data_IF_386071470958
#
_entry.id   IF_386071470958
#
_cell.length_a   1.000
_cell.length_b   1.000
_cell.length_c   1.000
_cell.angle_alpha   90.00
_cell.angle_beta   90.00
_cell.angle_gamma   90.00
#
_symmetry.space_group_name_H-M   'P 1'
#
loop_
_entity.id
_entity.type
_entity.pdbx_description
1 polymer ?
#
# COMPACT_ATOMS: atom_id res chain seq x y z
N UNK A 1 27.59 17.38 -11.64
CA UNK A 1 27.45 17.78 -10.03
C UNK A 1 26.36 16.51 -9.72
N UNK A 2 27.20 15.20 -9.18
CA UNK A 2 26.14 14.06 -8.53
C UNK A 2 25.55 15.13 -7.46
N UNK A 3 24.18 15.45 -7.67
CA UNK A 3 22.87 15.66 -6.84
C UNK A 3 23.33 14.05 -6.22
N UNK A 4 22.82 13.77 -5.19
CA UNK A 4 22.90 11.52 -4.87
C UNK A 4 21.74 11.63 -4.82
N UNK A 5 21.01 10.82 -5.56
CA UNK A 5 20.54 9.62 -6.01
C UNK A 5 19.09 9.60 -5.25
N UNK A 6 19.72 10.36 -3.98
CA UNK A 6 18.51 10.36 -2.93
C UNK A 6 17.64 11.51 -2.64
N UNK A 7 18.43 12.36 -3.18
CA UNK A 7 17.58 13.81 -3.25
C UNK A 7 16.25 13.92 -3.92
N UNK A 8 15.82 12.62 -4.34
CA UNK A 8 14.74 12.42 -5.29
C UNK A 8 13.44 12.53 -4.13
N UNK A 9 14.13 11.64 -3.27
CA UNK A 9 13.21 11.47 -1.90
C UNK A 9 13.47 12.65 -0.75
N UNK A 10 14.16 13.62 -0.92
CA UNK A 10 14.37 14.72 0.20
C UNK A 10 12.88 15.32 0.10
N UNK A 11 12.53 15.11 1.40
CA UNK A 11 10.81 16.15 1.74
C UNK A 11 11.17 17.55 1.91
N UNK A 12 12.19 17.95 2.03
CA UNK A 12 12.35 19.27 2.28
C UNK A 12 12.62 20.52 1.35
N UNK A 13 12.09 20.64 0.38
CA UNK A 13 12.11 22.15 -0.55
C UNK A 13 12.00 22.85 0.29
N UNK A 14 12.67 23.72 0.45
CA UNK A 14 12.61 25.41 1.12
C UNK A 14 12.15 26.31 0.43
N UNK A 15 10.58 25.53 0.11
CA UNK A 15 9.56 27.25 -0.47
C UNK A 15 9.11 27.43 0.53
N UNK A 16 9.28 28.99 1.05
CA UNK A 16 8.71 29.59 2.38
C UNK A 16 9.20 28.75 3.39
N UNK A 17 9.80 27.81 3.90
CA UNK A 17 10.38 27.02 4.82
C UNK A 17 9.12 26.05 5.05
N UNK A 18 8.03 25.00 4.15
CA UNK A 18 7.11 24.89 4.24
C UNK A 18 7.46 23.10 3.35
N UNK A 19 7.54 21.82 3.84
CA UNK A 19 7.33 21.13 3.29
C UNK A 19 6.48 20.42 2.11
N UNK A 20 6.49 21.72 0.94
CA UNK A 20 5.51 21.45 -0.12
C UNK A 20 5.44 20.07 -0.40
N UNK A 21 6.13 19.13 -0.75
CA UNK A 21 6.37 18.03 -1.50
C UNK A 21 4.91 16.85 -0.78
N UNK A 22 4.84 17.04 0.70
CA UNK A 22 3.92 16.37 1.03
C UNK A 22 2.29 16.51 0.57
N UNK A 23 2.25 17.36 -0.12
CA UNK A 23 0.62 17.63 -0.68
C UNK A 23 0.70 16.75 -1.90
N UNK A 24 1.48 16.14 -2.56
CA UNK A 24 1.33 15.27 -3.52
C UNK A 24 0.32 14.01 -2.78
N UNK A 25 0.31 13.82 -1.71
CA UNK A 25 -0.74 13.30 -1.32
C UNK A 25 -1.72 12.87 -1.37
N UNK A 26 -2.61 14.33 -1.69
CA UNK A 26 -3.64 14.79 -1.97
C UNK A 26 -3.94 14.68 -3.29
N UNK A 27 -2.83 14.82 -4.54
CA UNK A 27 -2.96 14.72 -5.71
C UNK A 27 -4.05 13.79 -6.64
N UNK A 28 -4.26 12.61 -5.71
CA UNK A 28 -4.83 11.19 -5.70
C UNK A 28 -6.23 11.13 -5.60
N UNK A 29 -6.65 12.64 -4.59
CA UNK A 29 -8.22 12.86 -4.04
C UNK A 29 -8.98 13.01 -5.92
N UNK A 30 -8.36 14.16 -6.45
CA UNK A 30 -8.46 14.78 -7.75
C UNK A 30 -9.02 13.40 -8.85
N UNK A 31 -8.60 12.33 -8.28
CA UNK A 31 -9.15 10.81 -9.52
C UNK A 31 -10.52 10.43 -9.26
N UNK A 32 -11.02 10.94 -8.01
CA UNK A 32 -11.95 10.55 -7.77
C UNK A 32 -13.36 10.90 -8.51
N UNK A 33 -14.18 10.26 -9.47
CA UNK A 33 -15.09 10.50 -9.98
C UNK A 33 -16.05 11.29 -9.40
N UNK A 34 -16.49 12.47 -9.77
CA UNK A 34 -17.84 13.52 -8.94
C UNK A 34 -19.12 13.01 -9.73
N UNK A 35 -20.33 12.43 -8.85
CA UNK A 35 -21.45 12.21 -9.17
C UNK A 35 -22.15 13.14 -9.39
N UNK A 36 -22.38 14.39 -10.39
CA UNK A 36 -23.02 15.61 -10.62
C UNK A 36 -24.42 15.40 -11.21
N UNK A 37 -24.05 14.45 -12.10
CA UNK A 37 -25.61 14.04 -13.25
C UNK A 37 -26.67 12.96 -12.70
N UNK A 38 -27.66 12.88 -13.16
CA UNK A 38 -28.14 11.11 -13.01
C UNK A 38 -27.75 11.01 -14.52
N UNK A 39 -27.10 10.23 -15.47
CA UNK A 39 -26.33 9.95 -16.07
C UNK A 39 -24.82 9.91 -15.99
N UNK A 40 -23.84 8.95 -15.34
CA UNK A 40 -22.87 8.48 -14.85
C UNK A 40 -22.23 9.03 -16.04
N UNK A 41 -21.27 9.23 -15.85
CA UNK A 41 -19.94 9.67 -16.74
C UNK A 41 -19.44 8.49 -17.09
N UNK A 42 -18.49 7.99 -18.37
CA UNK A 42 -17.31 6.72 -18.58
C UNK A 42 -16.44 6.63 -17.24
N UNK A 43 -16.01 7.57 -16.62
CA UNK A 43 -15.11 7.09 -15.06
C UNK A 43 -16.03 6.98 -14.01
N UNK A 44 -17.57 7.71 -14.01
CA UNK A 44 -18.16 7.30 -13.05
C UNK A 44 -18.35 5.71 -13.23
N UNK A 45 -18.48 4.99 -14.38
CA UNK A 45 -19.16 3.86 -14.56
C UNK A 45 -17.51 2.95 -14.64
N UNK A 46 -16.70 3.39 -15.24
CA UNK A 46 -15.41 2.31 -14.71
C UNK A 46 -15.20 1.95 -13.43
N UNK A 47 -15.44 3.19 -12.61
CA UNK A 47 -14.81 3.05 -10.83
C UNK A 47 -16.36 2.19 -10.47
N UNK A 48 -16.86 2.29 -10.67
CA UNK A 48 -18.15 1.66 -9.96
C UNK A 48 -18.03 0.36 -10.31
N UNK A 49 -17.76 -0.10 -11.49
CA UNK A 49 -17.62 -1.28 -11.92
C UNK A 49 -16.21 -2.34 -11.35
N UNK A 50 -15.05 -1.42 -11.05
CA UNK A 50 -13.96 -1.86 -10.24
C UNK A 50 -14.49 -1.93 -8.75
N UNK A 51 -15.03 -1.30 -7.98
CA UNK A 51 -15.77 -0.77 -6.27
C UNK A 51 -16.50 -2.28 -6.37
N UNK A 52 -17.45 -2.39 -7.46
CA UNK A 52 -18.46 -3.53 -7.08
C UNK A 52 -18.11 -5.02 -7.09
N UNK A 53 -16.67 -4.97 -8.17
CA UNK A 53 -15.76 -6.03 -7.85
C UNK A 53 -15.19 -6.54 -6.53
N UNK A 54 -14.15 -5.23 -6.26
CA UNK A 54 -13.88 -5.42 -4.98
C UNK A 54 -14.64 -5.57 -3.42
N UNK A 55 -15.81 -5.24 -4.04
CA UNK A 55 -17.14 -5.15 -2.78
C UNK A 55 -17.31 -6.57 -3.12
N UNK A 56 -17.68 -7.06 -3.88
CA UNK A 56 -18.07 -8.89 -3.85
C UNK A 56 -16.94 -9.69 -3.28
N UNK A 57 -15.54 -9.73 -3.40
CA UNK A 57 -13.96 -10.32 -3.35
C UNK A 57 -13.94 -9.64 -1.53
N UNK A 58 -14.35 -8.83 -1.10
CA UNK A 58 -14.53 -8.57 0.19
C UNK A 58 -15.36 -9.01 1.28
N UNK A 59 -16.43 -8.92 0.52
CA UNK A 59 -17.61 -9.70 1.12
C UNK A 59 -17.29 -11.07 0.97
N UNK A 60 -16.87 -11.79 -0.03
CA UNK A 60 -16.51 -13.18 0.50
C UNK A 60 -15.60 -13.30 1.35
N UNK A 61 -15.01 -12.81 1.35
CA UNK A 61 -13.87 -12.67 2.68
C UNK A 61 -14.30 -12.65 3.85
N UNK A 62 -15.10 -11.71 4.31
CA UNK A 62 -15.53 -11.35 5.37
C UNK A 62 -16.45 -11.86 6.09
N UNK A 63 -16.97 -13.02 4.92
CA UNK A 63 -18.43 -13.41 5.74
C UNK A 63 -19.28 -13.00 6.01
N UNK A 64 -20.49 -13.88 7.04
CA UNK A 64 -22.58 -13.70 6.38
C UNK A 64 -22.12 -12.55 7.99
N UNK A 65 -21.23 -12.81 8.87
CA UNK A 65 -21.25 -11.68 10.30
C UNK A 65 -21.06 -10.56 9.93
N UNK A 66 -20.36 -9.78 8.64
CA UNK A 66 -20.04 -8.91 8.32
C UNK A 66 -20.78 -7.73 9.08
N UNK A 67 -20.87 -6.56 9.60
CA UNK A 67 -21.92 -5.14 9.63
C UNK A 67 -21.32 -4.49 8.35
N UNK A 68 -22.64 -4.40 7.63
CA UNK A 68 -22.95 -3.72 6.78
C UNK A 68 -22.48 -2.81 6.62
N UNK A 69 -21.20 -2.08 5.43
CA UNK A 69 -20.61 -1.20 5.10
C UNK A 69 -18.92 -1.34 5.91
N UNK A 70 -18.56 -2.72 6.52
CA UNK A 70 -17.04 -3.02 6.46
C UNK A 70 -16.14 -2.92 5.53
N UNK A 71 -16.74 -3.22 4.43
CA UNK A 71 -15.92 -3.13 2.99
C UNK A 71 -15.90 -2.09 2.29
N UNK A 72 -16.53 -1.06 2.68
CA UNK A 72 -15.85 0.56 2.40
C UNK A 72 -14.69 0.91 2.89
N UNK A 73 -13.80 0.72 3.49
CA UNK A 73 -12.63 1.17 4.60
C UNK A 73 -12.06 1.05 3.60
N UNK A 74 -11.78 -0.36 3.26
CA UNK A 74 -11.13 -1.33 2.85
C UNK A 74 -10.90 -0.95 0.79
N UNK A 75 -12.58 -0.80 0.53
CA UNK A 75 -12.26 -0.03 -0.56
C UNK A 75 -11.14 1.12 -0.92
N UNK A 76 -11.80 2.54 -0.18
CA UNK A 76 -10.83 3.38 0.14
C UNK A 76 -9.79 3.00 0.61
N UNK A 77 -9.04 2.37 1.34
CA UNK A 77 -7.43 2.30 1.20
C UNK A 77 -6.93 1.81 -0.15
N UNK A 78 -7.91 0.57 -0.81
CA UNK A 78 -7.12 0.27 -2.15
C UNK A 78 -7.29 1.39 -3.07
N UNK A 79 -8.20 2.18 -3.52
CA UNK A 79 -7.88 3.27 -4.09
C UNK A 79 -6.30 4.40 -3.89
N UNK A 80 -6.75 4.57 -2.55
CA UNK A 80 -5.83 5.75 -1.84
C UNK A 80 -4.50 5.23 -2.00
N UNK A 81 -4.15 3.79 -1.99
CA UNK A 81 -2.54 2.97 -2.00
C UNK A 81 -2.45 3.22 -3.47
N UNK A 82 -3.30 2.98 -4.33
CA UNK A 82 -3.17 2.88 -6.25
C UNK A 82 -2.82 4.06 -6.63
N UNK A 83 -4.07 5.46 -6.50
CA UNK A 83 -3.62 6.38 -6.54
C UNK A 83 -1.98 7.10 -6.77
N UNK A 84 -1.53 6.69 -5.19
CA UNK A 84 -0.35 7.11 -4.78
C UNK A 84 0.93 6.50 -5.43
N UNK A 85 0.60 5.41 -5.31
CA UNK A 85 1.63 4.48 -6.07
C UNK A 85 1.96 4.72 -7.72
N UNK A 86 0.51 4.85 -8.46
CA UNK A 86 0.50 5.29 -9.88
C UNK A 86 0.96 6.80 -9.82
N UNK A 87 0.69 7.30 -9.54
CA UNK A 87 1.44 9.49 -9.45
C UNK A 87 2.49 9.22 -9.15
N UNK A 88 2.93 8.08 -7.93
CA UNK A 88 4.33 8.17 -8.35
C UNK A 88 5.24 7.66 -9.09
N UNK A 89 5.12 7.33 -10.05
CA UNK A 89 5.76 6.83 -11.59
C UNK A 89 5.81 7.87 -12.21
N UNK A 90 4.85 8.51 -12.70
CA UNK A 90 4.88 9.84 -13.52
C UNK A 90 6.53 10.82 -12.84
N UNK A 91 7.31 11.12 -13.87
CA UNK A 91 8.17 11.95 -13.83
C UNK A 91 8.01 13.12 -13.21
N UNK A 92 8.98 13.61 -12.08
CA UNK A 92 8.99 15.12 -10.84
C UNK A 92 7.71 14.66 -10.14
N UNK A 93 7.26 13.60 -9.82
CA UNK A 93 5.95 13.21 -8.82
C UNK A 93 6.89 13.25 -7.71
N UNK A 94 6.90 13.58 -6.44
CA UNK A 94 7.21 13.34 -5.12
C UNK A 94 6.42 11.78 -4.66
N UNK A 95 6.87 10.68 -4.25
CA UNK A 95 6.15 9.45 -4.06
C UNK A 95 6.36 9.49 -2.63
N UNK A 96 5.09 10.29 -1.85
CA UNK A 96 5.06 9.96 -0.37
C UNK A 96 4.68 8.68 0.00
N UNK A 97 4.33 7.65 -0.79
CA UNK A 97 4.59 6.36 -0.39
C UNK A 97 5.66 5.83 -0.07
N UNK A 98 7.05 6.46 -0.35
CA UNK A 98 8.40 5.85 -0.59
C UNK A 98 8.97 6.17 1.14
N UNK A 99 8.06 6.99 1.76
CA UNK A 99 8.29 7.24 3.16
C UNK A 99 8.14 6.57 3.67
N UNK A 100 8.75 5.82 4.62
CA UNK A 100 8.36 4.96 6.02
C UNK A 100 7.27 5.76 6.95
N UNK A 101 7.70 6.54 7.32
CA UNK A 101 6.18 7.41 8.16
C UNK A 101 5.14 7.30 7.18
N UNK A 102 5.02 7.45 6.79
CA UNK A 102 3.88 6.92 5.61
C UNK A 102 2.78 5.75 5.76
N UNK A 103 3.52 5.07 5.27
CA UNK A 103 3.16 3.86 5.22
C UNK A 103 3.27 2.88 6.53
N UNK A 104 3.95 3.78 7.12
CA UNK A 104 3.56 2.95 9.25
C UNK A 104 2.69 3.55 9.72
N UNK A 105 2.51 5.37 9.56
CA UNK A 105 1.02 5.38 10.10
C UNK A 105 0.07 5.11 9.26
N UNK A 106 -0.24 4.50 8.06
CA UNK A 106 -1.63 4.25 7.72
C UNK A 106 -1.79 2.68 8.37
N UNK A 107 -0.48 1.79 8.44
CA UNK A 107 -0.73 0.62 8.42
C UNK A 107 -0.71 0.02 9.81
N UNK A 108 0.12 0.93 10.68
CA UNK A 108 -0.29 0.56 12.25
C UNK A 108 -1.43 1.50 12.61
N UNK A 109 -2.49 2.33 12.56
CA UNK A 109 -3.17 3.21 12.61
C UNK A 109 -4.50 1.51 12.17
N UNK A 110 -4.40 0.92 11.17
CA UNK A 110 -5.35 -0.02 10.52
C UNK A 110 -5.45 -1.37 11.66
N UNK A 111 -3.85 -1.53 11.98
CA UNK A 111 -3.62 -3.32 12.80
C UNK A 111 -3.94 -2.50 14.32
N UNK A 112 -3.93 -1.20 15.05
CA UNK A 112 -4.49 -0.71 16.10
C UNK A 112 -5.67 -1.06 16.41
N UNK A 113 -7.03 -0.16 15.58
CA UNK A 113 -7.86 -0.50 15.08
C UNK A 113 -8.62 -2.02 15.46
N UNK A 114 -7.72 -2.97 15.11
CA UNK A 114 -8.23 -4.47 14.52
C UNK A 114 -8.01 -4.74 16.32
N UNK A 115 -6.89 -4.86 16.81
CA UNK A 115 -6.19 -5.36 17.72
C UNK A 115 -7.35 -4.44 19.10
N UNK A 116 -7.48 -3.72 19.04
CA UNK A 116 -8.43 -2.68 20.18
C UNK A 116 -9.86 -3.65 19.75
N UNK A 117 -10.44 -3.56 18.91
CA UNK A 117 -11.80 -3.93 18.54
C UNK A 117 -12.14 -5.74 19.15
N UNK A 118 -10.57 -6.54 18.70
CA UNK A 118 -10.54 -7.56 19.12
C UNK A 118 -10.90 -7.91 20.78
N UNK A 119 -9.80 -6.82 21.63
CA UNK A 119 -9.74 -7.03 22.76
C UNK A 119 -10.94 -6.46 23.44
N UNK A 120 -11.71 -5.96 22.65
CA UNK A 120 -13.08 -5.02 23.57
C UNK A 120 -14.06 -6.55 23.56
N UNK A 121 -14.70 -7.07 22.34
CA UNK A 121 -15.39 -7.17 21.78
C UNK A 121 -15.11 -9.16 22.07
N UNK A 122 -14.42 -9.84 22.11
CA UNK A 122 -13.88 -11.50 21.20
C UNK A 122 -12.66 -11.20 22.34
N UNK A 123 -12.24 -10.57 23.70
CA UNK A 123 -11.31 -11.61 24.45
C UNK A 123 -10.96 -12.71 24.82
N UNK A 124 -11.72 -13.22 25.16
CA UNK A 124 -11.48 -14.86 25.14
C UNK A 124 -11.70 -15.91 23.21
N UNK A 125 -12.05 -15.49 22.56
CA UNK A 125 -11.05 -15.57 21.33
C UNK A 125 -9.79 -15.11 21.13
N UNK A 126 -9.71 -13.90 21.25
CA UNK A 126 -8.19 -14.00 20.46
C UNK A 126 -7.32 -14.71 21.82
N UNK A 127 -7.56 -14.64 22.94
CA UNK A 127 -6.41 -15.08 23.73
C UNK A 127 -6.29 -17.09 23.43
N UNK A 128 -7.24 -17.65 22.79
CA UNK A 128 -7.60 -18.92 21.99
C UNK A 128 -6.53 -19.04 21.14
N UNK A 129 -6.53 -18.02 20.07
CA UNK A 129 -6.06 -17.95 18.75
C UNK A 129 -4.25 -18.08 19.34
N UNK A 130 -3.91 -17.20 20.14
CA UNK A 130 -2.43 -17.10 20.39
C UNK A 130 -1.92 -18.77 20.80
N UNK A 131 -2.82 -19.89 21.00
CA UNK A 131 -2.42 -21.20 21.01
C UNK A 131 -2.88 -21.90 20.15
N UNK A 132 -1.78 -22.62 19.00
CA UNK A 132 -2.07 -23.19 18.29
C UNK A 132 -2.88 -24.75 18.68
N UNK A 133 -4.29 -25.25 18.20
CA UNK A 133 -5.00 -26.53 18.40
C UNK A 133 -3.57 -27.27 18.21
N UNK A 134 -3.74 -28.33 19.69
CA UNK A 134 -2.74 -29.55 19.35
C UNK A 134 -1.33 -29.38 20.16
N UNK A 135 -1.06 -28.26 20.33
CA UNK A 135 0.28 -28.23 20.85
C UNK A 135 1.15 -28.81 22.42
N UNK A 136 2.01 -29.60 22.73
CA UNK A 136 1.87 -30.01 23.94
C UNK A 136 2.44 -29.29 25.05
N UNK A 137 1.83 -29.51 26.00
CA UNK A 137 1.83 -28.43 27.18
C UNK A 137 3.13 -27.54 27.91
N UNK A 138 4.27 -28.45 27.33
CA UNK A 138 5.78 -28.06 27.69
C UNK A 138 6.17 -27.08 26.74
N UNK A 139 5.38 -26.96 25.47
CA UNK A 139 5.96 -25.88 23.94
C UNK A 139 4.70 -24.69 24.46
N UNK A 140 3.84 -24.65 25.06
CA UNK A 140 2.89 -23.34 24.76
C UNK A 140 3.49 -22.63 25.03
N UNK A 141 3.93 -22.12 26.23
CA UNK A 141 4.68 -20.74 26.39
C UNK A 141 5.56 -20.22 25.41
N UNK A 142 6.32 -21.04 24.60
CA UNK A 142 7.26 -20.40 23.56
C UNK A 142 6.30 -20.12 22.47
N UNK A 143 5.80 -20.92 22.12
CA UNK A 143 4.58 -20.40 20.84
C UNK A 143 3.78 -19.41 21.42
N UNK A 144 3.07 -19.10 22.15
CA UNK A 144 2.53 -17.68 22.71
C UNK A 144 3.63 -16.23 22.47
N UNK A 145 4.81 -16.65 22.64
CA UNK A 145 5.75 -15.73 22.47
C UNK A 145 6.06 -15.56 21.38
N UNK A 146 6.07 -16.40 20.15
CA UNK A 146 6.28 -16.73 19.14
C UNK A 146 4.78 -15.65 18.03
N UNK A 147 3.53 -16.04 18.66
CA UNK A 147 2.68 -15.19 18.17
C UNK A 147 2.38 -14.03 18.32
N UNK A 148 2.51 -13.59 19.72
CA UNK A 148 2.84 -12.64 20.05
C UNK A 148 3.72 -11.27 19.35
N UNK A 149 5.02 -12.14 19.22
CA UNK A 149 5.58 -10.87 17.91
C UNK A 149 5.47 -11.07 17.17
N UNK A 150 5.22 -12.36 15.91
CA UNK A 150 4.09 -12.50 14.71
C UNK A 150 3.32 -11.32 14.96
N UNK A 151 2.54 -11.30 15.25
CA UNK A 151 1.18 -10.14 15.39
C UNK A 151 1.63 -8.81 15.50
N UNK A 152 2.89 -8.16 16.19
CA UNK A 152 3.66 -7.13 16.12
C UNK A 152 4.49 -6.51 14.76
N UNK A 153 4.96 -7.81 14.41
CA UNK A 153 5.33 -7.78 13.09
C UNK A 153 4.99 -7.58 11.70
N UNK A 154 3.34 -7.89 12.13
CA UNK A 154 1.74 -7.76 10.78
C UNK A 154 2.10 -6.29 10.29
N UNK A 155 2.28 -4.75 10.88
CA UNK A 155 2.02 -4.24 10.45
C UNK A 155 3.10 -3.30 10.00
N UNK A 156 4.37 -3.77 10.69
CA UNK A 156 5.58 -3.93 10.04
C UNK A 156 6.22 -4.24 8.38
N UNK A 157 5.81 -5.50 8.49
CA UNK A 157 5.75 -6.03 7.52
C UNK A 157 5.69 -5.59 6.00
N UNK A 158 4.08 -5.40 6.50
CA UNK A 158 2.86 -4.53 5.59
C UNK A 158 3.62 -3.11 5.16
N UNK A 159 3.84 -2.64 5.96
CA UNK A 159 4.36 -0.87 5.50
C UNK A 159 6.08 -1.16 4.90
N UNK A 160 6.71 -1.58 5.44
CA UNK A 160 8.38 -1.92 4.43
C UNK A 160 8.34 -2.27 3.19
N UNK A 161 7.35 -3.34 3.08
CA UNK A 161 6.45 -3.88 1.81
C UNK A 161 6.63 -2.76 0.44
N UNK A 162 5.26 -1.71 0.90
CA UNK A 162 5.06 -0.89 0.43
C UNK A 162 5.84 0.08 -0.23
N UNK A 163 6.92 0.38 0.97
CA UNK A 163 8.11 1.44 0.91
C UNK A 163 9.30 0.74 0.12
N UNK A 164 9.74 -0.33 0.57
CA UNK A 164 11.10 -1.15 -0.62
C UNK A 164 10.67 -1.15 -1.61
N UNK A 165 9.10 -1.52 -2.64
CA UNK A 165 8.93 -1.39 -3.51
C UNK A 165 9.01 -0.29 -4.30
N UNK A 166 8.50 0.91 -3.66
CA UNK A 166 8.78 1.75 -4.28
C UNK A 166 10.39 2.86 -4.46
N UNK A 167 10.74 2.52 -3.01
CA UNK A 167 11.79 3.14 -3.33
C UNK A 167 13.29 2.64 -4.54
N UNK A 168 13.00 1.29 -4.22
CA UNK A 168 14.09 0.51 -4.96
C UNK A 168 13.75 0.15 -6.98
N UNK A 169 12.65 0.87 -6.97
CA UNK A 169 11.56 1.20 -8.37
C UNK A 169 12.18 2.23 -9.06
N UNK A 170 12.44 3.21 -8.08
CA UNK A 170 12.51 4.85 -8.43
C UNK A 170 14.14 4.70 -8.70
N UNK A 171 15.09 3.94 -7.66
CA UNK A 171 16.19 4.01 -7.60
C UNK A 171 16.68 3.34 -9.11
N UNK A 172 16.12 2.48 -9.60
CA UNK A 172 16.35 1.35 -10.31
C UNK A 172 16.29 2.46 -11.93
N UNK A 173 15.16 3.26 -11.88
CA UNK A 173 14.40 3.91 -12.67
C UNK A 173 15.95 5.03 -13.14
N UNK A 174 15.95 5.49 -11.87
CA UNK A 174 17.31 6.67 -12.02
C UNK A 174 18.93 6.43 -12.20
N UNK A 175 19.23 5.53 -11.71
CA UNK A 175 20.40 4.61 -11.94
C UNK A 175 20.49 4.29 -14.10
N UNK A 176 19.83 3.43 -14.27
CA UNK A 176 19.09 3.31 -15.51
C UNK A 176 19.16 4.33 -16.43
N UNK A 177 18.67 5.45 -16.13
CA UNK A 177 19.01 6.89 -16.64
C UNK A 177 19.72 7.42 -16.64
N UNK A 178 20.90 7.57 -15.22
CA UNK A 178 22.03 8.28 -15.56
C UNK A 178 23.49 7.49 -16.14
N UNK A 179 23.05 6.39 -16.45
CA UNK A 179 24.07 5.44 -17.13
C UNK A 179 24.05 6.18 -18.68
N UNK A 180 22.43 6.81 -18.96
CA UNK A 180 22.24 7.25 -20.39
C UNK A 180 23.11 7.80 -20.82
N UNK A 181 23.66 9.05 -19.91
CA UNK A 181 24.74 9.92 -20.69
C UNK A 181 25.59 9.50 -20.98
N UNK A 182 26.31 8.47 -20.76
CA UNK A 182 27.58 8.11 -21.04
C UNK A 182 27.80 6.96 -22.37
N UNK A 183 26.17 6.43 -23.08
CA UNK A 183 26.66 5.55 -23.48
C UNK A 183 26.40 5.89 -24.96
N UNK A 184 27.22 5.18 -25.72
CA UNK A 184 27.14 5.18 -27.28
C UNK A 184 25.76 5.27 -27.80
N UNK A 185 25.25 6.14 -29.01
CA UNK A 185 24.13 5.97 -29.65
C UNK A 185 23.54 4.42 -29.89
N UNK A 186 24.36 3.94 -30.71
CA UNK A 186 23.67 2.05 -30.89
C UNK A 186 23.10 1.42 -29.57
N UNK A 187 23.66 1.67 -28.49
CA UNK A 187 23.03 1.02 -27.31
C UNK A 187 22.46 2.13 -26.52
N UNK A 188 21.97 3.06 -26.61
CA UNK A 188 20.71 3.70 -26.38
C UNK A 188 19.12 3.26 -26.50
N UNK A 189 19.03 2.76 -27.63
CA UNK A 189 18.27 1.91 -28.28
C UNK A 189 17.65 0.96 -27.44
N UNK A 190 18.64 0.12 -26.61
CA UNK A 190 18.50 -1.25 -26.07
C UNK A 190 18.35 -0.46 -24.30
N UNK A 191 18.93 0.71 -24.31
CA UNK A 191 18.27 0.95 -22.64
C UNK A 191 17.21 1.90 -22.65
N UNK A 192 16.60 2.55 -23.29
CA UNK A 192 15.21 2.63 -23.97
C UNK A 192 14.26 1.66 -23.72
N UNK A 193 14.49 0.06 -24.57
CA UNK A 193 13.46 -0.29 -24.71
C UNK A 193 13.76 -1.05 -23.04
N UNK A 194 14.81 -1.59 -22.59
CA UNK A 194 14.64 -2.03 -20.75
C UNK A 194 13.96 -0.85 -19.77
N UNK A 195 14.12 0.59 -19.84
CA UNK A 195 13.16 1.45 -19.50
C UNK A 195 11.65 1.85 -19.36
N UNK A 196 11.49 1.18 -20.90
CA UNK A 196 10.04 1.16 -21.09
C UNK A 196 9.70 0.18 -20.35
N UNK A 197 10.22 -1.49 -20.70
CA UNK A 197 10.01 -2.39 -19.62
C UNK A 197 9.66 -2.41 -18.19
N UNK A 198 10.91 -1.98 -17.61
CA UNK A 198 11.06 -1.43 -16.48
C UNK A 198 9.72 -0.87 -15.68
N UNK A 199 9.48 0.46 -16.80
CA UNK A 199 8.01 1.05 -16.34
C UNK A 199 6.78 0.10 -16.11
N UNK A 200 6.57 -0.78 -16.99
CA UNK A 200 5.76 -1.64 -17.20
C UNK A 200 5.36 -2.24 -16.20
N UNK A 201 7.01 -3.23 -15.69
CA UNK A 201 7.16 -4.03 -14.14
C UNK A 201 6.21 -3.21 -12.84
N UNK A 202 6.96 -1.63 -13.18
CA UNK A 202 6.96 -1.43 -11.52
C UNK A 202 5.32 -0.74 -11.63
N UNK A 203 4.60 -0.26 -13.38
CA UNK A 203 3.10 0.01 -13.00
C UNK A 203 1.79 -1.08 -12.52
N UNK A 204 2.49 -2.17 -12.90
CA UNK A 204 2.44 -3.74 -12.15
C UNK A 204 2.04 -4.12 -10.75
N UNK A 205 3.64 -3.73 -10.77
CA UNK A 205 3.56 -4.27 -9.11
C UNK A 205 2.72 -2.84 -8.71
N UNK A 206 2.97 -1.60 -8.92
CA UNK A 206 1.88 -0.27 -7.99
C UNK A 206 0.34 -1.26 -7.73
N UNK A 207 0.12 -1.89 -8.80
CA UNK A 207 -1.19 -2.23 -8.64
C UNK A 207 -1.36 -3.48 -7.41
N UNK A 208 -0.70 -4.43 -7.95
CA UNK A 208 -0.08 -5.38 -7.12
C UNK A 208 0.07 -5.26 -5.49
N UNK A 209 0.90 -4.02 -5.33
CA UNK A 209 0.76 -3.53 -4.12
C UNK A 209 -0.19 -3.37 -3.37
N UNK A 210 -0.51 -2.26 -3.78
CA UNK A 210 -2.58 -2.03 -3.58
C UNK A 210 -3.10 -2.84 -3.44
N UNK A 211 -3.50 -4.16 -3.76
CA UNK A 211 -4.08 -4.92 -3.80
C UNK A 211 -3.61 -5.73 -2.32
N UNK A 212 -2.70 -6.38 -2.59
CA UNK A 212 -2.37 -7.57 -1.43
C UNK A 212 -2.30 -6.38 -0.07
N UNK A 213 -1.83 -5.36 -0.08
CA UNK A 213 -2.22 -4.84 1.58
C UNK A 213 -3.80 -4.64 1.81
N UNK A 214 -4.53 -4.50 0.82
CA UNK A 214 -6.09 -4.42 1.05
C UNK A 214 -6.77 -5.84 2.02
N UNK A 215 -6.55 -6.89 1.07
CA UNK A 215 -6.40 -8.19 1.16
C UNK A 215 -6.39 -8.57 2.51
N UNK A 216 -4.43 -8.63 3.16
CA UNK A 216 -4.13 -8.56 4.54
C UNK A 216 -4.87 -8.53 5.22
N UNK A 217 -5.25 -7.27 5.17
CA UNK A 217 -6.32 -6.00 5.93
C UNK A 217 -7.49 -6.31 6.26
N UNK A 218 -8.08 -6.97 5.19
CA UNK A 218 -9.27 -7.77 5.04
C UNK A 218 -9.43 -9.22 5.82
N UNK A 219 -7.72 -10.16 5.18
CA UNK A 219 -7.96 -11.45 6.26
C UNK A 219 -7.70 -10.96 7.66
N UNK A 220 -6.97 -9.75 8.08
CA UNK A 220 -6.84 -9.51 9.74
C UNK A 220 -7.79 -9.23 10.21
N UNK A 221 -9.06 -8.35 9.68
CA UNK A 221 -10.04 -8.56 10.04
C UNK A 221 -10.88 -9.40 10.63
N UNK A 222 -10.99 -10.30 9.56
CA UNK A 222 -11.99 -11.69 9.91
C UNK A 222 -11.27 -12.66 10.95
N UNK A 223 -9.88 -12.62 10.86
CA UNK A 223 -9.58 -13.37 12.18
C UNK A 223 -10.11 -13.01 13.40
N UNK A 224 -9.84 -11.58 13.68
CA UNK A 224 -10.31 -10.83 14.91
C UNK A 224 -12.33 -11.34 15.23
N UNK A 225 -13.15 -10.94 14.09
CA UNK A 225 -14.29 -11.32 14.15
C UNK A 225 -14.86 -12.70 14.29
#
# INVERSE_FOLDING_TARGET
>A
MMNNLFSIFDPSTNLFNLSLNWVSTFIGLMFIPYSFWLIPNRHFIFWNFISLKLHNEFKMLLGNNSFNGSTFIFISLFFFILFNNFLGLFPYIFTSTSHLNMSLSLSLTLWLSFMIYGWINNAQHMFIHMIPQGTPTILMPFMVLIETISNIIRPGTLAVRLTANMIAGHLLLTLLSSTAIGMPYYLLMILIFTQILLLILESAVAIIQSYVITILSTLYSSEVN
#
